data_IF_152435982355
#
_entry.id   IF_152435982355
#
_cell.length_a   1.000
_cell.length_b   1.000
_cell.length_c   1.000
_cell.angle_alpha   90.00
_cell.angle_beta   90.00
_cell.angle_gamma   90.00
#
_symmetry.space_group_name_H-M   'P 1'
#
loop_
_entity.id
_entity.type
_entity.pdbx_description
1 polymer ?
#
# COMPACT_ATOMS: atom_id res chain seq x y z
N UNK A 1 -29.38 -5.74 5.51
CA UNK A 1 -28.09 -6.75 6.06
C UNK A 1 -27.38 -6.46 5.11
N UNK A 2 -27.42 -6.73 3.68
CA UNK A 2 -26.94 -7.00 2.63
C UNK A 2 -26.12 -5.66 2.36
N UNK A 3 -27.02 -4.64 2.16
CA UNK A 3 -26.46 -3.46 1.22
C UNK A 3 -25.37 -2.58 2.56
N UNK A 4 -25.38 -2.76 3.80
CA UNK A 4 -24.00 -2.38 4.69
C UNK A 4 -22.83 -3.00 4.95
N UNK A 5 -23.44 -4.24 4.56
CA UNK A 5 -22.43 -5.17 4.86
C UNK A 5 -21.23 -5.02 3.21
N UNK A 6 -21.57 -4.89 2.52
CA UNK A 6 -21.25 -4.55 1.00
C UNK A 6 -20.43 -3.09 1.06
N UNK A 7 -21.42 -1.95 1.78
CA UNK A 7 -20.65 -0.34 1.89
C UNK A 7 -19.36 -1.19 2.82
N UNK A 8 -19.39 -1.24 4.01
CA UNK A 8 -17.80 -1.58 4.84
C UNK A 8 -17.22 -2.06 4.02
N UNK A 9 -17.43 -3.50 3.01
CA UNK A 9 -16.30 -4.30 2.54
C UNK A 9 -15.70 -3.18 1.40
N UNK A 10 -16.69 -2.62 0.47
CA UNK A 10 -16.38 -1.40 -0.51
C UNK A 10 -15.63 -0.54 -0.08
N UNK A 11 -15.72 0.43 1.15
CA UNK A 11 -15.08 1.31 1.46
C UNK A 11 -14.05 0.84 1.98
N UNK A 12 -13.93 -0.14 2.69
CA UNK A 12 -12.24 -0.76 3.32
C UNK A 12 -11.62 -1.17 2.30
N UNK A 13 -11.75 -1.68 1.25
CA UNK A 13 -11.13 -1.67 -0.22
C UNK A 13 -10.50 -0.56 -0.51
N UNK A 14 -11.68 0.59 -0.59
CA UNK A 14 -10.88 2.00 -1.28
C UNK A 14 -10.23 2.70 -0.77
N UNK A 15 -10.35 2.67 1.12
CA UNK A 15 -9.08 2.99 2.19
C UNK A 15 -7.87 2.43 1.69
N UNK A 16 -7.73 0.94 1.49
CA UNK A 16 -6.62 -0.20 1.53
C UNK A 16 -6.17 0.26 0.35
N UNK A 17 -6.70 0.68 -1.41
CA UNK A 17 -6.32 1.50 -2.18
C UNK A 17 -5.27 2.73 -2.07
N UNK A 18 -6.16 3.59 -1.54
CA UNK A 18 -5.91 5.04 -0.80
C UNK A 18 -4.49 4.76 0.00
N UNK A 19 -3.95 3.76 0.99
CA UNK A 19 -3.18 3.71 1.79
C UNK A 19 -1.67 2.96 0.80
N UNK A 20 -1.80 2.06 -0.34
CA UNK A 20 -1.72 1.71 -1.08
C UNK A 20 -0.62 3.11 -2.04
N UNK A 21 -1.55 3.84 -2.43
CA UNK A 21 -0.92 5.04 -3.07
C UNK A 21 -0.25 5.94 -2.45
N UNK A 22 -0.49 5.95 -0.93
CA UNK A 22 0.33 7.37 -0.84
C UNK A 22 1.79 6.65 0.26
N UNK A 23 1.66 5.17 0.23
CA UNK A 23 3.07 4.53 0.38
C UNK A 23 4.13 4.24 -0.51
N UNK A 24 3.63 4.68 -1.49
CA UNK A 24 3.87 4.58 -3.20
C UNK A 24 4.37 6.09 -3.76
N UNK A 25 4.01 6.75 -3.09
CA UNK A 25 4.25 8.35 -3.59
C UNK A 25 5.60 8.78 -2.32
N UNK A 26 5.56 8.20 -0.80
CA UNK A 26 6.41 7.99 -0.12
C UNK A 26 7.65 7.51 -0.14
N UNK A 27 7.87 6.41 -0.70
CA UNK A 27 8.81 5.52 -1.32
C UNK A 27 9.27 6.74 -2.31
N UNK A 28 9.07 7.54 -3.16
CA UNK A 28 9.83 8.24 -3.52
C UNK A 28 10.65 9.61 -3.25
N UNK A 29 10.37 9.80 -1.86
CA UNK A 29 10.35 10.76 -1.25
C UNK A 29 11.47 10.22 -0.06
N UNK A 30 12.24 11.07 0.66
CA UNK A 30 13.28 10.79 2.12
C UNK A 30 12.18 10.73 2.81
N UNK A 31 11.80 10.11 3.59
CA UNK A 31 11.22 10.02 5.03
C UNK A 31 11.26 9.35 5.80
N UNK A 32 11.22 9.57 7.23
CA UNK A 32 11.72 9.24 8.56
C UNK A 32 11.13 7.61 8.68
N UNK A 33 11.60 6.40 8.79
CA UNK A 33 11.53 5.04 8.95
C UNK A 33 10.68 5.29 10.26
N UNK A 34 11.24 5.78 11.33
CA UNK A 34 10.76 5.77 12.72
C UNK A 34 9.70 6.70 12.84
N UNK A 35 8.76 7.33 12.35
CA UNK A 35 7.71 7.84 12.45
C UNK A 35 6.46 6.87 12.15
N UNK A 36 5.83 6.81 13.77
CA UNK A 36 4.98 5.86 13.97
C UNK A 36 4.05 5.59 12.97
N UNK A 37 3.27 6.62 12.55
CA UNK A 37 2.21 6.64 10.88
C UNK A 37 3.00 6.05 9.31
N UNK A 38 4.43 6.11 9.82
CA UNK A 38 4.96 5.31 8.47
C UNK A 38 4.75 3.85 8.77
N UNK A 39 5.19 3.89 10.18
CA UNK A 39 5.27 2.69 10.42
C UNK A 39 3.55 1.46 10.18
N UNK A 40 2.85 2.29 10.57
CA UNK A 40 1.44 1.95 10.64
C UNK A 40 1.11 1.57 9.08
N UNK A 41 1.43 2.53 8.40
CA UNK A 41 0.94 2.58 6.80
C UNK A 41 2.34 1.44 6.21
N UNK A 42 3.28 1.33 6.40
CA UNK A 42 3.84 0.16 6.03
C UNK A 42 3.45 -1.38 6.56
N UNK A 43 2.50 -1.26 7.50
CA UNK A 43 2.45 -2.92 8.57
C UNK A 43 0.75 -3.02 7.99
N UNK A 44 0.44 -2.03 7.65
CA UNK A 44 -1.30 -2.19 7.26
C UNK A 44 -0.90 -2.80 5.30
N UNK A 45 -0.39 -2.02 4.96
CA UNK A 45 0.06 -2.50 3.47
C UNK A 45 0.86 -3.85 2.76
N UNK A 46 1.71 -3.62 3.91
CA UNK A 46 3.16 -5.07 3.91
C UNK A 46 2.13 -6.37 3.34
N UNK A 47 1.31 -7.03 4.15
CA UNK A 47 0.90 -8.35 3.46
C UNK A 47 0.07 -8.82 2.35
N UNK A 48 -0.16 -7.18 1.72
CA UNK A 48 -0.65 -7.08 0.19
C UNK A 48 0.46 -6.73 -0.65
N UNK A 49 1.41 -6.11 -0.42
CA UNK A 49 2.53 -5.76 -1.51
C UNK A 49 3.48 -6.48 -1.41
N UNK A 50 4.40 -7.14 -0.13
CA UNK A 50 4.77 -8.02 -0.08
C UNK A 50 4.50 -9.41 -1.30
N UNK A 51 3.26 -9.84 -1.68
CA UNK A 51 3.93 -11.21 -2.45
C UNK A 51 4.04 -10.43 -3.99
N UNK A 52 3.48 -9.24 -4.05
CA UNK A 52 3.45 -8.60 -5.36
C UNK A 52 5.38 -8.31 -5.66
N UNK A 53 6.07 -7.79 -4.72
CA UNK A 53 7.07 -7.52 -4.75
C UNK A 53 7.94 -8.54 -4.77
N UNK A 54 7.69 -9.81 -4.63
CA UNK A 54 8.14 -11.10 -4.64
C UNK A 54 8.30 -11.72 -5.39
N UNK A 55 7.08 -11.26 -6.59
CA UNK A 55 7.05 -11.84 -7.98
C UNK A 55 7.41 -11.03 -9.09
N UNK A 56 7.57 -9.54 -8.43
CA UNK A 56 7.97 -8.59 -9.40
C UNK A 56 8.71 -7.95 -8.53
N UNK A 57 10.53 -7.95 -9.12
CA UNK A 57 11.38 -7.43 -8.31
C UNK A 57 11.36 -5.89 -8.70
N UNK A 58 10.58 -5.35 -8.64
CA UNK A 58 10.37 -3.83 -8.76
C UNK A 58 11.56 -2.94 -7.64
N UNK A 59 12.08 -3.65 -6.86
CA UNK A 59 12.81 -2.86 -5.72
C UNK A 59 14.73 -2.71 -6.35
N UNK A 60 14.74 -3.40 -7.39
CA UNK A 60 15.53 -3.37 -8.15
C UNK A 60 16.47 -1.74 -8.44
N UNK A 61 15.60 -0.87 -8.39
CA UNK A 61 16.61 0.40 -8.86
C UNK A 61 16.11 1.44 -8.17
N UNK A 62 15.65 1.72 -6.66
CA UNK A 62 15.77 2.90 -5.47
C UNK A 62 14.14 3.24 -5.58
N UNK A 63 13.10 2.77 -6.82
CA UNK A 63 12.50 3.57 -6.87
C UNK A 63 10.97 2.45 -7.16
N UNK A 64 10.08 2.46 -6.16
CA UNK A 64 8.93 1.25 -6.12
C UNK A 64 8.10 1.31 -7.60
N UNK A 65 7.90 1.19 -8.39
CA UNK A 65 7.33 1.15 -9.63
C UNK A 65 6.17 -0.40 -9.12
N UNK A 66 5.82 -0.68 -8.09
CA UNK A 66 4.85 -1.65 -7.87
C UNK A 66 2.94 -0.97 -7.83
N UNK A 67 3.40 0.83 -7.81
CA UNK A 67 1.90 0.94 -7.75
C UNK A 67 1.03 0.70 -9.40
N UNK A 68 1.94 0.70 -10.55
CA UNK A 68 1.48 0.78 -11.57
C UNK A 68 1.02 -0.35 -12.16
N UNK A 69 1.65 -1.71 -11.01
CA UNK A 69 1.09 -3.36 -11.69
C UNK A 69 -0.04 -3.38 -10.37
N UNK A 70 -0.29 -2.75 -9.53
CA UNK A 70 -1.74 -2.44 -8.70
C UNK A 70 -2.93 -2.24 -9.32
N UNK A 71 -2.60 -1.52 -10.16
CA UNK A 71 -3.78 -0.70 -10.95
C UNK A 71 -3.92 -0.96 -12.08
#
# INVERSE_FOLDING_TARGET
MNILLYTIINNAFNLLQMLIMVRVVLSWVPHNPYNQLIQLLYQVTEPILRPIRETLPVQSGGIDFSPIVAF
#
